data_IF_569391808887
#
_entry.id   IF_569391808887
#
_cell.length_a   1.000
_cell.length_b   1.000
_cell.length_c   1.000
_cell.angle_alpha   90.00
_cell.angle_beta   90.00
_cell.angle_gamma   90.00
#
_symmetry.space_group_name_H-M   'P 1'
#
loop_
_entity.id
_entity.type
_entity.pdbx_description
1 polymer ?
#
# COMPACT_ATOMS: atom_id res chain seq x y z
N UNK A 1 -3.81 26.72 -1.54
CA UNK A 1 -3.38 25.44 -2.06
C UNK A 1 -2.05 24.72 -1.18
N UNK A 2 -1.84 24.08 -1.11
CA UNK A 2 -0.74 23.80 -0.04
C UNK A 2 0.13 23.13 -1.18
N UNK A 3 1.65 23.12 -0.38
CA UNK A 3 2.83 22.77 -1.27
C UNK A 3 2.48 21.22 -1.87
N UNK A 4 1.73 20.48 -0.41
CA UNK A 4 1.93 19.05 -1.02
C UNK A 4 0.24 18.65 -2.70
N UNK A 5 -0.54 19.40 -2.49
CA UNK A 5 -1.42 19.74 -3.54
C UNK A 5 -0.42 19.99 -4.62
N UNK A 6 0.16 21.21 -4.23
CA UNK A 6 1.09 21.59 -5.83
C UNK A 6 2.10 19.94 -6.35
N UNK A 7 2.46 19.40 -5.03
CA UNK A 7 2.95 18.51 -5.87
C UNK A 7 2.32 17.03 -6.55
N UNK A 8 0.97 16.83 -5.73
CA UNK A 8 0.21 16.42 -6.21
C UNK A 8 -0.53 16.30 -7.83
N UNK A 9 -0.83 17.57 -8.00
CA UNK A 9 -1.33 18.01 -10.09
C UNK A 9 0.35 17.92 -10.39
N UNK A 10 1.58 17.54 -10.27
CA UNK A 10 2.38 17.05 -11.18
C UNK A 10 2.04 15.35 -11.69
N UNK A 11 1.82 14.90 -10.67
CA UNK A 11 1.51 13.28 -10.75
C UNK A 11 0.54 13.28 -11.86
N UNK A 12 -0.49 13.98 -11.91
CA UNK A 12 -1.74 14.06 -13.02
C UNK A 12 -1.55 14.86 -14.15
N UNK A 13 -0.41 15.90 -14.38
CA UNK A 13 0.11 16.29 -15.79
C UNK A 13 1.17 15.69 -16.04
N UNK A 14 1.76 16.01 -17.67
CA UNK A 14 2.83 15.73 -17.76
C UNK A 14 3.77 17.01 -17.81
N UNK A 15 4.31 17.47 -17.02
CA UNK A 15 5.14 18.70 -16.74
C UNK A 15 6.48 18.39 -17.04
N UNK A 16 7.60 19.03 -17.74
CA UNK A 16 8.69 18.86 -17.62
C UNK A 16 9.96 18.28 -16.95
N UNK A 17 9.17 18.50 -15.24
CA UNK A 17 9.45 18.00 -13.54
C UNK A 17 9.14 16.05 -13.98
N UNK A 18 8.07 15.91 -14.62
CA UNK A 18 7.44 14.45 -14.81
C UNK A 18 8.03 14.12 -16.10
N UNK A 19 8.55 14.33 -16.96
CA UNK A 19 9.42 13.91 -18.39
C UNK A 19 11.25 13.18 -17.72
N UNK A 20 11.69 14.68 -16.65
CA UNK A 20 13.06 14.27 -15.75
C UNK A 20 13.12 13.30 -14.89
N UNK A 21 11.65 12.58 -14.61
CA UNK A 21 11.77 11.65 -13.30
C UNK A 21 11.22 10.53 -14.11
N UNK A 22 10.85 10.49 -15.90
CA UNK A 22 10.58 9.31 -16.22
C UNK A 22 11.94 8.50 -16.64
N UNK A 23 12.97 8.52 -16.85
CA UNK A 23 13.94 7.27 -16.54
C UNK A 23 13.94 6.65 -15.51
N UNK A 24 14.05 7.50 -14.50
CA UNK A 24 13.83 7.01 -12.73
C UNK A 24 12.83 6.05 -12.41
N UNK A 25 11.28 6.67 -13.03
CA UNK A 25 10.04 5.47 -13.31
C UNK A 25 10.02 4.26 -14.04
N UNK A 26 11.13 4.41 -15.17
CA UNK A 26 11.20 3.02 -15.68
C UNK A 26 12.07 2.20 -14.92
N UNK A 27 13.63 2.85 -14.49
CA UNK A 27 13.83 1.75 -13.17
C UNK A 27 13.22 1.31 -12.56
N UNK A 28 12.20 2.19 -11.58
CA UNK A 28 11.22 1.63 -10.64
C UNK A 28 10.46 1.10 -11.13
N UNK A 29 10.01 0.47 -12.49
CA UNK A 29 8.77 -0.35 -12.27
C UNK A 29 10.01 -1.04 -13.35
N UNK A 30 10.72 -1.15 -13.97
CA UNK A 30 11.26 -2.85 -14.44
C UNK A 30 12.03 -3.53 -13.11
N UNK A 31 12.27 -2.84 -11.92
CA UNK A 31 12.36 -3.49 -11.04
C UNK A 31 11.22 -4.38 -10.10
N UNK A 32 10.02 -3.13 -10.12
CA UNK A 32 8.74 -4.27 -9.53
C UNK A 32 8.15 -4.97 -10.29
N UNK A 33 8.54 -5.09 -11.56
CA UNK A 33 7.80 -6.05 -12.84
C UNK A 33 9.09 -7.13 -12.07
N UNK A 34 10.25 -7.24 -11.95
CA UNK A 34 11.29 -7.94 -12.12
C UNK A 34 10.45 -9.22 -10.51
N UNK A 35 10.50 -8.17 -9.48
CA UNK A 35 9.85 -8.49 -8.23
C UNK A 35 8.92 -9.12 -8.13
N UNK A 36 7.97 -8.63 -8.98
CA UNK A 36 6.58 -9.33 -9.13
C UNK A 36 6.82 -10.95 -10.02
N UNK A 37 7.56 -10.97 -11.29
CA UNK A 37 7.98 -11.84 -11.83
C UNK A 37 8.77 -12.89 -10.95
N UNK A 38 9.48 -12.82 -10.03
CA UNK A 38 10.00 -13.81 -9.02
C UNK A 38 9.23 -14.06 -8.05
N UNK A 39 7.61 -13.32 -7.86
CA UNK A 39 7.21 -14.19 -7.11
C UNK A 39 5.97 -14.78 -7.33
N UNK A 40 5.86 -14.63 -8.59
CA UNK A 40 4.71 -15.80 -9.53
C UNK A 40 5.85 -17.14 -9.44
N UNK A 41 6.99 -17.06 -10.74
CA UNK A 41 7.50 -17.96 -10.56
C UNK A 41 7.96 -18.78 -9.09
N UNK A 42 7.39 -18.33 -8.47
CA UNK A 42 7.73 -18.89 -6.68
C UNK A 42 9.28 -18.71 -6.45
N UNK A 43 10.09 -18.04 -6.82
CA UNK A 43 11.53 -18.05 -6.38
C UNK A 43 11.86 -16.95 -5.45
N UNK A 44 10.57 -15.85 -4.70
CA UNK A 44 10.57 -15.76 -3.69
C UNK A 44 9.40 -16.53 -2.85
N UNK A 45 10.05 -16.77 -1.65
CA UNK A 45 9.59 -17.39 -0.27
C UNK A 45 7.67 -16.41 -0.08
N UNK A 46 6.72 -17.29 -0.30
CA UNK A 46 5.51 -16.64 -0.07
C UNK A 46 4.45 -17.97 1.08
N UNK A 47 4.17 -17.23 2.21
CA UNK A 47 3.56 -17.76 2.98
C UNK A 47 2.40 -17.84 3.27
N UNK A 48 1.71 -19.14 2.95
CA UNK A 48 0.13 -19.08 2.78
C UNK A 48 -0.41 -19.25 4.47
N UNK A 49 -1.69 -18.76 4.84
CA UNK A 49 -2.52 -18.72 6.46
C UNK A 49 -3.26 -19.91 6.34
N UNK A 50 -3.94 -20.62 7.44
CA UNK A 50 -4.80 -21.61 7.26
C UNK A 50 -5.92 -20.53 7.92
N UNK A 51 -6.03 -19.39 8.09
CA UNK A 51 -7.21 -18.66 8.34
C UNK A 51 -7.54 -17.18 6.68
N UNK A 52 -8.36 -16.97 6.11
CA UNK A 52 -8.92 -16.07 5.24
C UNK A 52 -7.72 -14.97 5.63
N UNK A 53 -6.92 -14.09 4.48
CA UNK A 53 -6.53 -13.06 4.62
C UNK A 53 -7.20 -12.09 3.59
N UNK A 54 -7.33 -11.13 4.03
CA UNK A 54 -8.07 -10.04 3.01
C UNK A 54 -6.90 -8.78 3.00
N UNK A 55 -6.33 -8.35 2.09
CA UNK A 55 -4.90 -7.29 1.62
C UNK A 55 -6.07 -6.00 1.38
N UNK A 56 -6.22 -4.97 1.45
CA UNK A 56 -6.20 -4.02 1.26
C UNK A 56 -4.93 -3.13 0.91
N UNK A 57 -5.12 -3.01 -0.32
CA UNK A 57 -4.07 -2.14 -0.60
C UNK A 57 -3.88 -0.95 -1.55
N UNK A 58 -3.50 -0.18 -2.26
CA UNK A 58 -3.49 1.01 -3.24
C UNK A 58 -2.36 0.91 -4.13
N UNK A 59 -2.49 1.58 -5.31
CA UNK A 59 -2.00 1.91 -6.57
C UNK A 59 -0.92 3.23 -6.26
N UNK A 60 -1.66 4.16 -6.11
CA UNK A 60 -1.09 5.19 -5.88
C UNK A 60 -0.75 6.01 -4.20
N UNK A 61 0.15 6.66 -4.17
CA UNK A 61 0.84 7.05 -3.05
C UNK A 61 -0.23 8.51 -2.43
N UNK A 62 -0.52 8.49 -1.29
CA UNK A 62 -1.67 9.58 -0.57
C UNK A 62 -2.71 8.91 0.21
N UNK A 63 -3.24 9.63 0.85
CA UNK A 63 -4.66 9.63 1.87
C UNK A 63 -5.93 8.84 0.50
N UNK A 64 -5.72 7.46 0.42
CA UNK A 64 -6.77 6.91 -0.77
C UNK A 64 -7.67 6.31 0.05
N UNK A 65 -7.87 6.34 1.20
CA UNK A 65 -9.51 6.17 1.72
C UNK A 65 -9.43 4.85 2.37
N UNK A 66 -8.13 3.94 2.20
CA UNK A 66 -7.80 2.96 2.62
C UNK A 66 -7.96 2.42 4.04
N UNK A 67 -8.11 3.89 5.18
CA UNK A 67 -8.49 3.72 6.70
C UNK A 67 -10.16 3.40 6.92
N UNK A 68 -10.53 4.65 6.25
CA UNK A 68 -11.65 4.83 6.12
C UNK A 68 -12.65 3.38 5.58
N UNK A 69 -11.85 2.33 4.42
CA UNK A 69 -12.40 1.31 3.82
C UNK A 69 -12.23 0.12 4.79
N UNK A 70 -11.28 0.46 5.18
CA UNK A 70 -10.77 -1.18 6.13
C UNK A 70 -11.74 -0.91 7.39
N UNK A 71 -12.26 0.05 8.23
CA UNK A 71 -12.71 0.18 8.90
C UNK A 71 -14.19 -0.17 8.83
N UNK A 72 -14.99 -0.20 7.41
CA UNK A 72 -15.99 -0.20 7.03
C UNK A 72 -16.32 -1.88 6.59
N UNK A 73 -14.92 -2.40 5.71
CA UNK A 73 -14.99 -3.91 5.60
C UNK A 73 -14.63 -4.64 6.76
N UNK A 74 -14.33 -4.24 8.33
CA UNK A 74 -14.16 -4.87 9.52
C UNK A 74 -15.81 -4.76 10.01
N UNK A 75 -16.03 -3.52 10.10
CA UNK A 75 -17.40 -3.26 10.68
C UNK A 75 -18.43 -4.66 9.91
N UNK A 76 -18.56 -4.65 8.54
CA UNK A 76 -19.55 -4.99 7.47
C UNK A 76 -19.05 -6.77 8.24
N UNK A 77 -17.86 -7.10 8.14
CA UNK A 77 -17.03 -8.27 8.62
C UNK A 77 -18.22 -9.23 9.95
N UNK A 78 -17.67 -8.35 10.73
CA UNK A 78 -18.18 -8.14 12.48
C UNK A 78 -19.66 -8.79 12.11
N UNK A 79 -20.42 -8.12 10.98
CA UNK A 79 -22.19 -8.06 11.52
C UNK A 79 -22.30 -9.67 10.53
N UNK A 80 -21.41 -9.99 9.53
CA UNK A 80 -21.75 -11.45 9.38
C UNK A 80 -21.37 -12.67 10.39
N UNK A 81 -20.94 -11.83 11.28
CA UNK A 81 -20.28 -12.78 12.02
C UNK A 81 -18.93 -13.71 12.47
N UNK A 82 -18.07 -12.79 11.80
CA UNK A 82 -16.68 -12.91 11.65
C UNK A 82 -15.72 -12.35 12.76
N UNK A 83 -14.93 -12.64 13.30
CA UNK A 83 -13.68 -11.96 14.22
C UNK A 83 -12.46 -11.50 13.12
N UNK A 84 -12.89 -10.34 12.57
CA UNK A 84 -11.42 -9.82 11.43
C UNK A 84 -10.30 -9.45 12.15
N UNK A 85 -9.10 -9.73 12.43
CA UNK A 85 -7.87 -8.94 12.99
C UNK A 85 -7.58 -7.85 11.89
N UNK A 86 -7.22 -6.64 12.51
CA UNK A 86 -6.40 -5.83 11.12
C UNK A 86 -4.96 -5.61 11.78
N UNK A 87 -3.87 -5.95 11.12
CA UNK A 87 -2.42 -5.54 11.05
C UNK A 87 -2.11 -4.48 9.76
N UNK A 88 -1.85 -4.08 10.90
CA UNK A 88 -1.18 -2.36 9.85
C UNK A 88 0.67 -2.37 9.92
N UNK A 89 1.16 -2.09 9.12
CA UNK A 89 2.08 -1.66 8.89
C UNK A 89 3.36 -1.03 10.28
N UNK A 90 2.03 -0.05 11.02
CA UNK A 90 3.08 0.98 11.78
C UNK A 90 3.97 2.12 11.29
N UNK A 91 3.51 2.76 9.96
CA UNK A 91 3.98 3.96 9.20
C UNK A 91 4.57 4.56 10.28
N UNK A 92 5.63 5.78 11.02
CA UNK A 92 5.63 6.44 12.05
C UNK A 92 5.31 6.32 13.42
N UNK A 93 4.73 5.09 13.72
CA UNK A 93 4.61 4.28 14.62
C UNK A 93 5.69 4.21 15.55
N UNK A 94 5.96 5.04 16.87
CA UNK A 94 6.89 4.91 17.82
C UNK A 94 6.65 3.50 18.47
N UNK A 95 6.79 2.59 18.76
CA UNK A 95 6.99 1.21 19.52
C UNK A 95 7.39 1.87 20.75
N UNK A 96 6.42 2.25 21.55
CA UNK A 96 7.11 2.42 23.15
C UNK A 96 6.89 1.07 23.23
N UNK A 97 7.82 0.08 23.96
CA UNK A 97 7.76 -1.43 24.87
C UNK A 97 6.83 -1.10 25.59
N UNK A 98 5.42 -2.04 25.44
CA UNK A 98 4.54 -1.45 26.95
C UNK A 98 5.71 -2.92 27.54
N UNK A 99 5.67 -2.36 28.64
CA UNK A 99 6.37 -3.21 29.56
C UNK A 99 5.33 -4.15 30.26
N UNK A 100 5.75 -5.44 30.19
CA UNK A 100 4.86 -6.34 30.74
C UNK A 100 5.77 -6.77 32.59
#
# INVERSE_FOLDING_TARGET
MTLAERIQQHWRTPTAVSLALTPFSLVYGLVTKIRKAAYISGVLKTHRFDIPVVVVGNLTVGGTGKTPFVITLAERLKIRGWRPGIVSRGYRGKVTEAEI
#
